data_IF_696091241517
#
_entry.id   IF_696091241517
#
_cell.length_a   1.000
_cell.length_b   1.000
_cell.length_c   1.000
_cell.angle_alpha   90.00
_cell.angle_beta   90.00
_cell.angle_gamma   90.00
#
_symmetry.space_group_name_H-M   'P 1'
#
loop_
_entity.id
_entity.type
_entity.pdbx_description
1 polymer ?
#
# COMPACT_ATOMS: atom_id res chain seq x y z
N UNK A 1 49.53 0.95 38.07
CA UNK A 1 48.86 2.31 38.13
C UNK A 1 47.75 2.37 39.17
N UNK A 2 48.00 3.11 40.02
CA UNK A 2 47.32 3.28 41.09
C UNK A 2 45.53 4.00 40.66
N UNK A 3 44.62 3.09 40.13
CA UNK A 3 43.20 4.22 40.29
C UNK A 3 42.82 5.51 41.28
N UNK A 4 43.49 6.59 41.05
CA UNK A 4 42.40 7.82 42.11
C UNK A 4 41.30 7.16 42.33
N UNK A 5 40.86 7.54 43.60
CA UNK A 5 39.81 7.06 44.39
C UNK A 5 39.01 8.48 43.62
N UNK A 6 37.81 8.52 43.85
CA UNK A 6 36.63 9.68 42.90
C UNK A 6 36.28 10.23 44.20
N UNK A 7 36.58 11.42 44.64
CA UNK A 7 35.76 12.06 45.54
C UNK A 7 34.54 12.49 45.60
N UNK A 8 33.40 12.72 46.93
CA UNK A 8 32.18 12.53 46.55
C UNK A 8 31.82 13.94 45.97
N UNK A 9 32.46 14.90 46.06
CA UNK A 9 32.04 15.92 45.23
C UNK A 9 31.95 15.89 43.70
N UNK A 10 33.20 14.88 43.34
CA UNK A 10 33.04 15.08 41.57
C UNK A 10 32.53 13.50 41.23
N UNK A 11 31.50 12.57 42.21
CA UNK A 11 30.72 11.67 41.99
C UNK A 11 29.31 12.78 41.79
N UNK A 12 29.10 13.41 42.57
CA UNK A 12 27.93 14.36 42.76
C UNK A 12 28.00 15.70 41.74
N UNK A 13 28.80 15.66 41.02
CA UNK A 13 29.18 16.78 40.15
C UNK A 13 28.73 15.70 38.43
N UNK A 14 29.53 14.45 38.72
CA UNK A 14 28.93 13.46 37.47
C UNK A 14 27.23 13.18 37.48
N UNK A 15 26.95 12.72 38.57
CA UNK A 15 25.30 12.72 38.48
C UNK A 15 24.56 13.51 38.38
N UNK A 16 24.80 14.71 39.08
CA UNK A 16 24.24 15.86 38.05
C UNK A 16 24.41 16.00 36.81
N UNK A 17 25.88 15.93 35.99
CA UNK A 17 25.73 15.86 34.51
C UNK A 17 24.86 15.07 33.74
N UNK A 18 25.25 13.59 34.21
CA UNK A 18 24.11 12.45 33.63
C UNK A 18 22.71 12.76 34.04
N UNK A 19 22.03 13.66 34.80
CA UNK A 19 20.23 13.68 35.31
C UNK A 19 20.53 14.67 34.09
N UNK A 20 21.28 15.82 33.70
CA UNK A 20 20.54 16.46 32.94
C UNK A 20 20.94 16.07 31.70
N UNK A 21 22.11 15.53 30.86
CA UNK A 21 22.39 14.80 29.67
C UNK A 21 21.50 13.81 29.30
N UNK A 22 21.11 12.84 29.80
CA UNK A 22 20.57 12.00 29.82
C UNK A 22 18.80 12.30 29.25
N UNK A 23 18.17 13.40 30.01
CA UNK A 23 16.47 13.92 29.43
C UNK A 23 16.78 14.62 28.25
N UNK A 24 18.25 15.18 27.53
CA UNK A 24 18.16 15.78 27.01
C UNK A 24 18.89 14.83 25.21
N UNK A 25 20.02 13.65 25.48
CA UNK A 25 19.87 13.10 24.76
C UNK A 25 18.37 11.77 24.26
N UNK A 26 17.61 11.88 25.56
CA UNK A 26 16.22 10.97 25.25
C UNK A 26 15.47 12.16 24.33
N UNK A 27 15.20 13.14 24.43
CA UNK A 27 14.41 14.57 23.95
C UNK A 27 15.30 14.35 22.40
N UNK A 28 16.65 14.58 22.19
CA UNK A 28 16.97 14.48 20.82
C UNK A 28 16.97 13.13 20.13
N UNK A 29 16.70 11.70 21.01
CA UNK A 29 16.29 10.26 20.36
C UNK A 29 14.65 10.79 19.95
N UNK A 30 13.98 11.38 21.14
CA UNK A 30 12.40 11.22 20.62
C UNK A 30 12.67 12.18 19.10
N UNK A 31 13.07 13.36 19.00
CA UNK A 31 12.76 13.87 17.73
C UNK A 31 13.63 13.45 16.61
N UNK A 32 14.53 12.84 16.49
CA UNK A 32 15.34 12.20 15.85
C UNK A 32 14.46 10.37 15.30
N UNK A 33 14.33 10.04 16.36
CA UNK A 33 13.36 9.16 15.32
C UNK A 33 11.96 9.05 15.11
N UNK A 34 11.26 10.37 15.64
CA UNK A 34 9.98 10.81 15.36
C UNK A 34 8.78 10.14 16.32
N UNK A 35 9.79 9.45 17.54
CA UNK A 35 8.92 7.95 18.28
C UNK A 35 8.75 8.29 19.52
N UNK A 36 7.69 8.36 20.75
CA UNK A 36 6.86 7.78 20.29
C UNK A 36 6.13 8.18 19.62
N UNK A 37 5.50 7.51 18.36
CA UNK A 37 4.50 7.59 17.47
C UNK A 37 2.83 7.83 18.47
N UNK A 38 1.95 8.87 18.86
CA UNK A 38 0.87 8.40 19.18
C UNK A 38 -0.35 8.21 18.62
N UNK A 39 -0.20 9.24 17.41
CA UNK A 39 -1.60 8.90 16.00
C UNK A 39 -1.16 8.39 14.80
N UNK A 40 -1.96 8.18 14.23
CA UNK A 40 -1.88 7.38 13.08
C UNK A 40 -1.41 8.61 12.04
N UNK A 41 -2.01 9.81 12.47
CA UNK A 41 -1.78 11.06 11.75
C UNK A 41 -0.37 11.43 11.65
N UNK A 42 0.66 11.29 12.92
CA UNK A 42 1.87 11.32 13.44
C UNK A 42 2.63 10.01 12.22
N UNK A 43 2.20 9.08 12.21
CA UNK A 43 2.61 7.84 11.84
C UNK A 43 2.91 7.86 10.09
N UNK A 44 1.50 8.33 9.48
CA UNK A 44 1.35 8.77 8.07
C UNK A 44 2.35 9.88 7.72
N UNK A 45 2.29 11.16 8.66
CA UNK A 45 3.20 12.05 8.34
C UNK A 45 5.10 11.43 8.46
N UNK A 46 5.53 10.69 9.34
CA UNK A 46 6.57 10.38 9.09
C UNK A 46 6.96 9.00 7.99
N UNK A 47 6.05 8.69 7.77
CA UNK A 47 5.80 7.20 6.22
C UNK A 47 6.29 8.54 5.21
N UNK A 48 5.31 9.22 5.06
CA UNK A 48 5.72 10.41 3.71
C UNK A 48 7.23 10.50 3.83
N UNK A 49 7.56 11.31 4.80
CA UNK A 49 8.85 12.00 4.88
C UNK A 49 9.85 10.66 4.88
N UNK A 50 9.46 9.74 5.53
CA UNK A 50 10.47 8.68 5.02
C UNK A 50 11.26 8.00 3.43
N UNK A 51 9.46 8.20 2.99
CA UNK A 51 9.64 7.71 1.19
C UNK A 51 9.53 9.15 0.60
N UNK A 52 10.26 10.42 1.05
CA UNK A 52 10.53 11.11 -0.02
C UNK A 52 9.17 11.83 -0.28
N UNK A 53 8.36 11.75 0.12
CA UNK A 53 6.62 11.83 -0.72
C UNK A 53 5.92 13.20 0.28
N UNK A 54 5.29 14.08 -0.75
CA UNK A 54 5.33 15.38 0.24
C UNK A 54 4.04 15.39 0.90
N UNK A 55 3.66 16.48 1.82
CA UNK A 55 2.07 16.01 2.48
C UNK A 55 1.26 16.35 1.78
N UNK A 56 0.76 14.85 1.24
CA UNK A 56 -0.13 14.34 0.82
C UNK A 56 -1.44 14.67 1.04
N UNK A 57 -2.67 15.21 0.45
CA UNK A 57 -3.89 15.02 0.61
C UNK A 57 -4.40 13.99 0.91
N UNK A 58 -5.45 13.68 1.81
CA UNK A 58 -5.98 11.77 1.83
C UNK A 58 -6.89 12.17 1.61
N UNK A 59 -7.30 11.29 -0.05
CA UNK A 59 -8.43 11.35 -0.47
C UNK A 59 -9.39 10.05 0.61
N UNK A 60 -8.88 9.32 1.03
CA UNK A 60 -9.82 8.48 1.62
C UNK A 60 -8.77 7.56 3.02
N UNK A 61 -9.23 6.74 3.42
CA UNK A 61 -8.67 5.92 4.78
C UNK A 61 -9.35 4.26 4.81
N UNK A 62 -9.06 3.79 4.92
CA UNK A 62 -9.10 2.41 5.32
C UNK A 62 -8.82 1.24 6.01
N UNK A 63 -9.40 1.19 7.10
CA UNK A 63 -9.07 0.44 8.16
C UNK A 63 -9.54 -0.88 8.31
N UNK A 64 -8.21 -1.73 8.83
CA UNK A 64 -8.33 -3.08 8.79
C UNK A 64 -8.39 -3.57 10.03
N UNK A 65 -8.96 -4.80 10.32
CA UNK A 65 -8.97 -5.41 11.08
C UNK A 65 -7.73 -6.56 10.84
N UNK A 66 -6.86 -6.49 11.83
CA UNK A 66 -5.55 -7.49 11.72
C UNK A 66 -6.59 -9.01 11.90
N UNK A 67 -6.55 -9.12 10.50
CA UNK A 67 -6.63 -10.77 10.79
C UNK A 67 -5.37 -11.97 10.57
N UNK A 68 -5.30 -13.02 11.59
CA UNK A 68 -3.50 -13.80 11.71
C UNK A 68 -3.85 -14.51 10.37
N UNK A 69 -2.28 -13.99 9.86
CA UNK A 69 -2.31 -15.01 8.36
C UNK A 69 -2.40 -14.04 7.22
N UNK A 70 -2.58 -13.06 7.83
CA UNK A 70 -2.69 -12.01 6.37
C UNK A 70 -1.77 -11.70 5.39
N UNK A 71 -1.25 -11.49 4.81
CA UNK A 71 0.05 -11.09 3.42
C UNK A 71 -0.34 -9.44 2.81
N UNK A 72 0.38 -8.82 3.51
CA UNK A 72 0.15 -7.38 2.67
C UNK A 72 -0.75 -6.93 3.11
N UNK A 73 -2.16 -7.33 2.43
CA UNK A 73 -3.42 -6.43 2.71
C UNK A 73 -3.78 -6.87 4.54
N UNK A 74 -3.81 -6.00 5.07
CA UNK A 74 -4.61 -6.29 6.63
C UNK A 74 -3.30 -6.50 7.50
N UNK A 75 -1.68 -6.53 6.93
CA UNK A 75 -0.49 -6.07 7.82
C UNK A 75 -0.56 -4.99 8.44
N UNK A 76 -0.88 -3.94 8.13
CA UNK A 76 -0.98 -2.51 8.56
C UNK A 76 -2.42 -2.55 9.21
N UNK A 77 -2.86 -1.62 9.92
CA UNK A 77 -3.83 -0.98 10.49
C UNK A 77 -4.83 -0.35 9.80
N UNK A 78 -4.26 0.85 9.22
CA UNK A 78 -4.87 1.42 8.70
C UNK A 78 -4.00 2.04 7.50
N UNK A 79 -4.99 2.13 5.83
CA UNK A 79 -4.39 2.43 4.41
C UNK A 79 -4.88 3.75 4.28
N UNK A 80 -4.15 4.69 3.87
CA UNK A 80 -4.59 5.83 2.92
C UNK A 80 -4.10 6.07 1.59
N UNK A 81 -5.11 6.20 0.82
CA UNK A 81 -4.91 6.70 -0.82
C UNK A 81 -4.54 8.20 -0.53
N UNK A 82 -3.86 8.67 -0.66
CA UNK A 82 -2.61 10.05 -0.96
C UNK A 82 -2.86 10.92 -2.02
N UNK A 83 -2.79 12.06 -2.18
CA UNK A 83 -2.58 12.64 -3.67
C UNK A 83 -1.44 14.15 -3.18
N UNK A 84 -0.26 13.96 -4.47
CA UNK A 84 0.16 15.26 -4.18
C UNK A 84 0.67 15.16 -5.16
N UNK A 85 0.25 16.98 -5.57
CA UNK A 85 0.10 17.10 -6.77
C UNK A 85 -0.43 16.11 -8.02
N UNK A 86 0.72 15.44 -8.72
CA UNK A 86 0.17 14.89 -10.40
C UNK A 86 0.14 13.31 -9.48
N UNK A 87 1.00 12.93 -8.31
CA UNK A 87 1.20 11.94 -7.56
C UNK A 87 -0.02 11.23 -6.72
N UNK A 88 -0.56 9.73 -6.92
CA UNK A 88 -1.39 9.09 -6.34
C UNK A 88 -0.41 8.09 -5.56
N UNK A 89 -0.95 7.82 -4.03
CA UNK A 89 -0.38 7.18 -3.29
C UNK A 89 -1.17 6.49 -2.80
N UNK A 90 -0.58 4.71 -2.44
CA UNK A 90 -0.92 4.34 -1.30
C UNK A 90 0.07 4.47 -0.20
N UNK A 91 -0.28 4.31 1.31
CA UNK A 91 0.66 4.22 2.32
C UNK A 91 -0.28 4.05 3.55
N UNK A 92 0.47 3.26 4.25
CA UNK A 92 -0.01 2.02 5.67
C UNK A 92 1.05 2.67 6.75
N UNK A 93 -0.08 2.29 7.55
CA UNK A 93 0.59 2.56 8.63
C UNK A 93 0.11 1.80 9.91
N UNK A 94 1.16 1.50 11.11
CA UNK A 94 0.99 0.40 11.49
C UNK A 94 0.68 0.75 13.24
N UNK A 95 0.08 0.19 13.81
CA UNK A 95 -0.45 0.05 15.69
C UNK A 95 -0.11 -1.27 16.10
N UNK A 96 0.95 -0.74 16.78
CA UNK A 96 1.33 -1.91 17.68
C UNK A 96 1.56 -1.73 19.34
N UNK A 97 0.41 -2.42 19.96
CA UNK A 97 0.54 -2.13 21.65
C UNK A 97 0.17 -0.22 22.18
N UNK A 98 0.91 0.76 22.23
CA UNK A 98 0.59 1.81 22.67
C UNK A 98 0.58 2.87 21.98
N UNK A 99 1.73 2.43 20.73
CA UNK A 99 2.28 3.34 19.76
C UNK A 99 1.86 2.85 17.99
N UNK A 100 1.33 4.01 17.47
CA UNK A 100 1.72 3.73 16.37
C UNK A 100 2.97 3.81 15.30
N UNK A 101 3.06 3.48 14.28
CA UNK A 101 4.40 3.04 13.69
C UNK A 101 4.15 3.31 12.31
N UNK A 102 5.83 4.14 11.18
CA UNK A 102 5.36 3.94 10.29
C UNK A 102 5.41 3.01 9.09
N UNK A 103 4.60 3.30 8.35
CA UNK A 103 4.86 1.95 7.44
C UNK A 103 5.12 1.69 6.04
N UNK A 104 4.43 1.29 5.09
CA UNK A 104 4.96 1.38 3.47
C UNK A 104 4.38 2.32 2.77
N UNK A 105 4.69 2.90 1.90
CA UNK A 105 4.21 3.74 0.71
C UNK A 105 4.86 3.63 -0.49
N UNK A 106 3.79 3.32 -1.78
CA UNK A 106 4.33 3.25 -3.12
C UNK A 106 3.52 4.54 -3.81
N UNK A 107 4.05 4.88 -4.83
CA UNK A 107 3.59 5.87 -5.17
C UNK A 107 3.30 5.78 -7.17
N UNK A 108 2.55 6.15 -7.63
CA UNK A 108 2.25 6.50 -9.10
C UNK A 108 2.22 7.97 -9.27
N UNK A 109 3.28 8.25 -10.51
CA UNK A 109 2.70 9.46 -11.37
C UNK A 109 1.43 9.20 -12.11
N UNK A 110 0.46 10.24 -11.78
CA UNK A 110 -0.65 10.11 -12.77
C UNK A 110 -0.20 10.30 -14.31
N UNK A 111 -0.49 9.80 -15.58
CA UNK A 111 -0.52 10.67 -16.62
C UNK A 111 -1.99 10.73 -17.02
N UNK A 112 -2.14 12.57 -17.35
CA UNK A 112 -3.78 12.78 -17.58
C UNK A 112 -3.74 12.10 -19.48
N UNK A 113 -2.81 11.65 -20.24
CA UNK A 113 -3.50 10.92 -21.47
C UNK A 113 -4.03 9.43 -21.25
N UNK A 114 -3.45 8.81 -19.92
CA UNK A 114 -4.19 7.72 -20.10
C UNK A 114 -5.41 7.67 -18.98
N UNK A 115 -6.46 6.49 -19.95
CA UNK A 115 -7.83 6.40 -18.70
C UNK A 115 -7.85 6.37 -17.63
N UNK A 116 -6.92 5.02 -17.49
CA UNK A 116 -6.69 4.41 -16.54
C UNK A 116 -5.09 3.79 -15.76
N UNK A 117 -4.68 4.20 -15.07
CA UNK A 117 -3.41 4.12 -14.16
C UNK A 117 -3.28 3.36 -13.02
N UNK A 118 -2.65 2.64 -13.47
CA UNK A 118 -2.86 1.61 -11.77
C UNK A 118 -1.65 1.41 -11.06
N UNK A 119 -1.66 1.03 -9.91
CA UNK A 119 -0.39 0.95 -8.73
C UNK A 119 -1.29 -0.31 -7.55
N UNK A 120 -0.18 -1.13 -8.02
CA UNK A 120 -0.10 -2.37 -7.15
C UNK A 120 0.12 -1.88 -6.05
N UNK A 121 -0.85 -2.29 -4.72
CA UNK A 121 -1.08 -1.89 -3.27
C UNK A 121 -0.41 -3.11 -2.70
N UNK A 122 -0.87 -4.60 -2.73
CA UNK A 122 -0.41 -5.76 -2.55
C UNK A 122 -0.62 -6.97 -3.73
N UNK A 123 0.55 -7.41 -4.03
CA UNK A 123 0.72 -8.43 -4.66
C UNK A 123 0.26 -9.88 -4.56
N UNK A 124 -0.28 -10.11 -3.62
CA UNK A 124 0.12 -11.35 -3.16
C UNK A 124 -1.80 -11.68 -3.14
N UNK A 125 -1.62 -13.42 -2.36
CA UNK A 125 -2.90 -13.77 -2.50
C UNK A 125 -4.29 -12.94 -2.08
N UNK A 126 -4.47 -12.24 -1.02
CA UNK A 126 -5.16 -11.43 -0.33
C UNK A 126 -4.24 -9.64 -1.15
N UNK A 127 -4.77 -9.50 -2.21
CA UNK A 127 -4.12 -8.45 -2.82
C UNK A 127 -5.10 -7.42 -3.01
N UNK A 128 -4.23 -6.40 -4.13
CA UNK A 128 -5.07 -4.75 -4.07
C UNK A 128 -4.23 -4.23 -5.04
N UNK A 129 -5.08 -3.41 -6.10
CA UNK A 129 -4.40 -2.47 -7.00
C UNK A 129 -5.32 -1.62 -6.98
N UNK A 130 -4.85 0.13 -6.95
CA UNK A 130 -5.40 1.35 -7.00
C UNK A 130 -5.57 1.52 -8.52
N UNK A 131 -6.69 1.78 -9.12
CA UNK A 131 -6.63 2.94 -10.48
C UNK A 131 -7.12 4.16 -10.48
N UNK A 132 -6.14 4.97 -10.87
CA UNK A 132 -6.65 6.35 -11.16
C UNK A 132 -7.35 6.22 -12.11
N UNK A 133 -8.55 7.16 -12.50
CA UNK A 133 -9.35 7.23 -13.33
C UNK A 133 -9.59 8.78 -13.71
N UNK A 134 -8.72 8.94 -15.40
CA UNK A 134 -8.88 10.18 -15.90
C UNK A 134 -10.24 10.71 -16.65
N UNK A 135 -10.89 9.07 -16.63
CA UNK A 135 -12.02 9.63 -17.54
C UNK A 135 -13.31 9.48 -16.74
N UNK A 136 -13.87 10.75 -17.24
CA UNK A 136 -15.21 10.62 -15.95
C UNK A 136 -16.51 9.64 -16.44
N UNK A 137 -16.20 9.24 -17.83
CA UNK A 137 -17.62 8.26 -18.25
C UNK A 137 -17.32 6.82 -17.91
N UNK A 138 -16.11 6.39 -17.33
CA UNK A 138 -15.92 5.05 -16.56
C UNK A 138 -16.23 5.04 -15.53
N UNK A 139 -17.43 4.28 -15.23
CA UNK A 139 -18.05 3.60 -14.26
C UNK A 139 -17.69 2.47 -13.55
N UNK A 140 -17.26 1.37 -14.32
CA UNK A 140 -16.78 0.53 -13.38
C UNK A 140 -15.25 -0.31 -14.37
N UNK A 141 -14.38 -0.54 -13.15
CA UNK A 141 -12.83 -0.78 -13.62
C UNK A 141 -12.78 -2.74 -13.64
N UNK A 142 -12.20 -3.12 -14.39
CA UNK A 142 -11.73 -4.10 -14.19
C UNK A 142 -10.34 -4.61 -14.50
N UNK A 143 -9.56 -5.16 -13.63
CA UNK A 143 -8.21 -5.66 -14.04
C UNK A 143 -8.19 -6.88 -13.86
N UNK A 144 -7.25 -7.98 -14.86
CA UNK A 144 -7.21 -9.00 -15.72
C UNK A 144 -5.24 -9.20 -15.29
N UNK A 145 -5.21 -10.31 -14.52
CA UNK A 145 -3.91 -10.71 -14.60
C UNK A 145 -3.29 -12.26 -14.14
N UNK A 146 -1.89 -12.56 -14.16
CA UNK A 146 -1.44 -13.39 -14.39
C UNK A 146 -1.27 -14.05 -12.42
N UNK A 147 -2.00 -15.63 -12.62
CA UNK A 147 -1.43 -16.22 -10.94
C UNK A 147 -0.93 -17.23 -11.28
N UNK A 148 -0.38 -17.62 -10.18
CA UNK A 148 0.51 -19.13 -10.12
C UNK A 148 -0.22 -19.75 -9.40
N UNK A 149 -1.12 -21.15 -10.35
CA UNK A 149 -0.71 -22.32 -9.53
C UNK A 149 0.11 -23.53 -9.22
N UNK A 150 0.09 -23.97 -8.21
CA UNK A 150 0.83 -25.21 -7.74
C UNK A 150 1.18 -25.95 -8.50
N UNK A 151 0.49 -26.23 -9.28
CA UNK A 151 0.43 -27.44 -10.34
C UNK A 151 1.55 -26.87 -11.91
N UNK A 152 1.61 -25.67 -11.45
CA UNK A 152 2.84 -25.60 -12.69
C UNK A 152 1.92 -24.80 -13.86
N UNK A 153 0.12 -24.41 -13.80
CA UNK A 153 -0.58 -23.49 -14.88
C UNK A 153 -0.71 -22.45 -14.22
N UNK A 154 -0.33 -21.32 -15.40
CA UNK A 154 -0.92 -20.26 -15.47
C UNK A 154 -2.03 -19.47 -15.81
N UNK A 155 -2.49 -19.05 -14.96
CA UNK A 155 -4.20 -18.86 -15.58
C UNK A 155 -4.57 -17.49 -15.04
N UNK A 156 -5.65 -17.07 -15.79
CA UNK A 156 -5.81 -15.68 -16.14
C UNK A 156 -6.41 -15.12 -14.71
N UNK A 157 -6.37 -14.11 -13.61
CA UNK A 157 -7.63 -13.85 -12.78
C UNK A 157 -8.19 -12.70 -13.23
N UNK A 158 -8.90 -12.18 -12.97
CA UNK A 158 -10.30 -11.12 -13.15
C UNK A 158 -10.62 -10.75 -11.82
N UNK A 159 -11.09 -9.36 -11.45
CA UNK A 159 -11.21 -8.38 -10.46
C UNK A 159 -11.74 -7.59 -10.92
N UNK A 160 -12.81 -7.41 -10.29
CA UNK A 160 -13.72 -5.86 -10.81
C UNK A 160 -14.55 -4.92 -9.67
N UNK A 161 -14.31 -3.51 -9.95
CA UNK A 161 -14.91 -2.59 -9.04
C UNK A 161 -15.28 -1.75 -9.90
N UNK A 162 -17.27 -1.41 -9.49
CA UNK A 162 -17.51 -0.22 -9.82
C UNK A 162 -17.66 0.99 -8.71
N UNK A 163 -17.38 0.46 -7.62
CA UNK A 163 -17.28 1.72 -6.40
C UNK A 163 -15.92 2.68 -6.17
N UNK A 164 -15.69 3.62 -6.38
CA UNK A 164 -14.67 4.42 -6.45
C UNK A 164 -14.87 5.68 -5.54
N UNK A 165 -13.52 6.13 -4.93
CA UNK A 165 -13.51 7.22 -3.94
C UNK A 165 -12.56 8.48 -4.92
N UNK A 166 -13.35 9.25 -4.76
CA UNK A 166 -12.52 10.44 -5.72
C UNK A 166 -12.55 9.69 -7.24
N UNK A 167 -11.45 10.03 -7.46
CA UNK A 167 -10.64 9.38 -9.27
C UNK A 167 -9.93 8.17 -9.41
N UNK A 168 -10.68 7.30 -8.53
CA UNK A 168 -9.64 6.09 -7.78
C UNK A 168 -10.16 5.33 -6.92
N UNK A 169 -10.40 3.93 -7.95
CA UNK A 169 -11.12 2.50 -8.34
C UNK A 169 -10.13 1.67 -7.05
N UNK A 170 -10.51 1.27 -5.68
CA UNK A 170 -9.63 0.38 -5.17
C UNK A 170 -10.06 -1.05 -5.41
N UNK A 171 -9.45 -2.32 -6.19
CA UNK A 171 -9.92 -3.06 -6.51
C UNK A 171 -8.97 -4.55 -5.84
N UNK A 172 -10.30 -5.64 -4.91
CA UNK A 172 -9.27 -6.13 -3.93
C UNK A 172 -9.59 -7.64 -4.68
N UNK A 173 -8.98 -8.20 -4.36
CA UNK A 173 -8.69 -9.75 -4.18
C UNK A 173 -8.30 -10.73 -3.03
N UNK A 174 -9.05 -11.53 -2.97
CA UNK A 174 -8.86 -12.63 -2.28
C UNK A 174 -8.73 -14.12 -2.96
N UNK A 175 -7.22 -14.59 -3.06
CA UNK A 175 -7.56 -16.02 -4.26
C UNK A 175 -6.55 -17.34 -3.38
N UNK A 176 -6.92 -18.17 -3.16
CA UNK A 176 -6.12 -19.12 -2.70
C UNK A 176 -4.70 -19.90 -3.13
N UNK A 177 -4.76 -19.19 -4.69
CA UNK A 177 -3.25 -19.34 -4.85
C UNK A 177 -2.07 -17.72 -4.35
N UNK A 178 -1.26 -18.20 -4.58
CA UNK A 178 -0.13 -17.24 -4.46
C UNK A 178 0.10 -16.15 -5.80
N UNK A 179 0.37 -15.03 -5.83
CA UNK A 179 0.06 -14.06 -7.31
C UNK A 179 1.41 -13.33 -6.42
N UNK A 180 2.42 -13.12 -7.62
CA UNK A 180 3.23 -11.91 -7.74
C UNK A 180 3.05 -10.89 -8.94
N UNK A 181 2.60 -9.82 -8.25
CA UNK A 181 1.51 -9.02 -9.09
C UNK A 181 2.69 -7.86 -9.68
N UNK A 182 3.09 -7.47 -10.52
CA UNK A 182 4.23 -6.42 -11.33
C UNK A 182 3.07 -5.24 -11.53
N UNK A 183 3.20 -4.00 -11.60
CA UNK A 183 2.05 -3.07 -12.32
C UNK A 183 2.44 -3.43 -14.50
N UNK A 184 3.57 -4.22 -14.37
CA UNK A 184 3.55 -4.43 -16.02
C UNK A 184 2.38 -5.32 -16.43
N UNK A 185 2.46 -6.66 -15.21
CA UNK A 185 1.22 -7.62 -15.73
C UNK A 185 0.08 -7.43 -15.48
N UNK A 186 -0.30 -6.08 -15.41
CA UNK A 186 -2.04 -5.92 -15.37
C UNK A 186 -2.10 -5.11 -16.79
N UNK A 187 -3.40 -6.02 -16.87
CA UNK A 187 -4.28 -5.11 -17.94
C UNK A 187 -5.62 -4.58 -17.61
N UNK A 188 -6.15 -3.47 -17.71
CA UNK A 188 -6.67 -3.01 -17.08
C UNK A 188 -7.83 -2.45 -18.43
N UNK A 189 -9.57 -2.70 -17.63
CA UNK A 189 -10.07 -2.19 -18.90
C UNK A 189 -11.30 -1.21 -18.19
N UNK A 190 -11.71 -0.48 -18.54
CA UNK A 190 -12.66 0.77 -18.24
C UNK A 190 -13.82 0.39 -18.96
N UNK A 191 -14.92 0.37 -18.48
CA UNK A 191 -16.57 0.31 -18.66
C UNK A 191 -17.48 1.93 -18.05
N UNK A 192 -18.19 1.93 -19.12
CA UNK A 192 -19.59 2.78 -18.66
C UNK A 192 -20.76 2.19 -17.65
N UNK A 193 -21.33 2.99 -17.52
CA UNK A 193 -22.31 2.36 -16.47
C UNK A 193 -23.16 1.58 -17.04
N UNK A 194 -23.59 2.00 -18.39
CA UNK A 194 -24.44 0.62 -19.40
C UNK A 194 -23.41 -0.86 -19.69
N UNK A 195 -22.00 -0.82 -19.59
CA UNK A 195 -21.28 -2.35 -19.57
C UNK A 195 -20.85 -1.62 -20.74
N UNK A 196 -20.55 -0.52 -21.75
CA UNK A 196 -19.69 -0.45 -22.83
C UNK A 196 -18.54 -0.39 -22.46
N UNK A 197 -17.58 -1.16 -23.27
CA UNK A 197 -16.03 -0.77 -22.93
C UNK A 197 -15.57 0.55 -23.33
N UNK A 198 -15.11 1.29 -22.59
CA UNK A 198 -14.47 2.91 -23.07
C UNK A 198 -13.07 2.35 -23.29
N UNK A 199 -12.53 1.58 -22.43
CA UNK A 199 -10.73 1.67 -22.28
C UNK A 199 -10.27 0.57 -22.26
N UNK A 200 -9.18 -0.16 -22.90
CA UNK A 200 -8.56 -1.28 -22.48
C UNK A 200 -7.37 -0.94 -22.59
N UNK A 201 -5.89 -1.64 -21.75
CA UNK A 201 -4.87 -1.00 -21.63
C UNK A 201 -4.28 -2.14 -22.85
N UNK A 202 -2.80 -1.82 -23.40
CA UNK A 202 -2.08 -3.35 -24.09
C UNK A 202 -2.29 -4.60 -23.70
N UNK A 203 -1.91 -5.46 -24.21
CA UNK A 203 -1.81 -6.67 -23.90
C UNK A 203 0.02 -6.39 -22.89
N UNK A 204 0.12 -6.83 -21.71
CA UNK A 204 1.56 -7.33 -21.15
C UNK A 204 2.23 -7.79 -21.81
N UNK A 205 3.23 -7.74 -22.61
CA UNK A 205 4.15 -8.59 -22.75
C UNK A 205 5.00 -9.42 -22.07
N UNK A 206 5.15 -9.33 -20.27
CA UNK A 206 5.28 -10.08 -19.87
C UNK A 206 4.69 -11.36 -19.73
N UNK A 207 3.25 -11.88 -20.23
CA UNK A 207 2.12 -12.65 -20.11
C UNK A 207 2.88 -13.75 -20.93
N UNK A 208 3.41 -13.23 -22.28
CA UNK A 208 3.80 -14.31 -23.25
C UNK A 208 5.54 -14.88 -22.90
N UNK A 209 6.26 -13.53 -22.27
CA UNK A 209 7.33 -13.93 -22.00
C UNK A 209 7.56 -14.89 -20.35
N UNK A 210 6.84 -14.25 -19.48
CA UNK A 210 7.25 -15.01 -18.28
C UNK A 210 6.29 -15.89 -18.13
N UNK A 211 5.30 -16.12 -18.57
CA UNK A 211 3.91 -16.84 -17.88
C UNK A 211 3.59 -17.39 -19.04
N UNK A 212 3.81 -17.71 -20.10
CA UNK A 212 3.33 -18.67 -21.38
C UNK A 212 2.03 -18.34 -21.89
N UNK A 213 1.53 -17.19 -21.37
CA UNK A 213 0.00 -16.97 -22.07
C UNK A 213 0.07 -16.51 -23.51
N UNK A 214 0.08 -17.17 -24.06
CA UNK A 214 0.59 -15.96 -25.39
C UNK A 214 -0.78 -15.66 -26.23
N UNK A 215 -1.77 -16.45 -25.79
CA UNK A 215 -3.37 -16.04 -25.98
C UNK A 215 -4.28 -15.80 -24.86
N UNK A 216 -4.61 -15.08 -24.11
CA UNK A 216 -5.35 -14.85 -23.32
C UNK A 216 -7.22 -14.81 -23.49
N UNK A 217 -7.46 -15.04 -24.80
CA UNK A 217 -9.28 -15.03 -25.32
C UNK A 217 -9.17 -16.72 -24.66
N UNK A 218 -8.39 -17.71 -25.37
CA UNK A 218 -8.35 -18.96 -25.00
C UNK A 218 -8.34 -19.85 -23.87
N UNK A 219 -7.88 -18.67 -23.00
CA UNK A 219 -7.55 -19.67 -21.85
C UNK A 219 -8.26 -19.02 -20.10
N UNK A 220 -9.48 -18.32 -20.66
CA UNK A 220 -10.67 -17.37 -19.96
C UNK A 220 -11.02 -18.19 -18.75
N UNK A 221 -10.49 -19.20 -17.35
CA UNK A 221 -10.19 -19.29 -16.16
C UNK A 221 -11.13 -18.02 -15.41
N UNK A 222 -12.25 -17.61 -15.16
CA UNK A 222 -12.94 -16.42 -14.57
C UNK A 222 -12.82 -16.72 -13.16
N UNK A 223 -12.01 -16.58 -12.77
CA UNK A 223 -11.85 -16.57 -10.96
C UNK A 223 -12.35 -15.41 -10.27
N UNK A 224 -13.65 -14.94 -10.11
CA UNK A 224 -14.39 -14.09 -9.90
C UNK A 224 -14.06 -13.95 -8.40
N UNK A 225 -12.72 -13.55 -7.72
CA UNK A 225 -13.31 -13.41 -6.42
C UNK A 225 -13.22 -12.17 -5.92
N UNK A 226 -14.75 -11.89 -5.38
CA UNK A 226 -15.49 -10.68 -5.02
C UNK A 226 -15.23 -10.60 -3.67
N UNK A 227 -14.30 -10.02 -2.97
CA UNK A 227 -14.26 -9.50 -1.91
C UNK A 227 -16.09 -9.13 -1.26
N UNK A 228 -16.60 -9.71 -0.91
CA UNK A 228 -18.02 -9.67 0.05
C UNK A 228 -17.98 -8.72 1.24
N UNK A 229 -18.59 -7.51 0.56
CA UNK A 229 -18.45 -6.11 1.13
C UNK A 229 -18.64 -6.79 2.88
N UNK A 230 -17.91 -6.93 3.38
CA UNK A 230 -17.93 -6.11 5.11
C UNK A 230 -17.32 -4.44 5.31
N UNK A 231 -18.38 -4.10 4.49
CA UNK A 231 -19.44 -2.76 4.73
C UNK A 231 -20.28 -2.56 5.89
N UNK A 232 -19.71 -3.26 7.04
CA UNK A 232 -20.26 -3.52 8.28
C UNK A 232 -20.05 -2.67 9.80
N UNK A 233 -19.48 -1.39 10.16
CA UNK A 233 -20.46 -0.95 11.22
C UNK A 233 -19.41 0.13 11.94
#
# INVERSE_FOLDING_TARGET
MARRPMTPARRKRRTIRMAIALPILLAVLVLVLDYPILTAGQALRATQKRYFFGPGEVLTSIDFSRGYNKFKIGQSDRYYILRWGDWYAWCSVNHYGLFWQSGALDAVENDPSLPLVPLVVSDWAEGAVLVVCNDPDIARVEIEFPVFTYSGSDLLATAVQDQHTADCFLIRWDLEEAVWLYPEDLRVRGYAADGTLIYQSPLPESWAEDYSIPDPDNWRFRYEALYPGEVGS
#
